data_IF_863241594932
#
_entry.id   IF_863241594932
#
_cell.length_a   1.000
_cell.length_b   1.000
_cell.length_c   1.000
_cell.angle_alpha   90.00
_cell.angle_beta   90.00
_cell.angle_gamma   90.00
#
_symmetry.space_group_name_H-M   'P 1'
#
loop_
_entity.id
_entity.type
_entity.pdbx_description
1 polymer ?
#
# COMPACT_ATOMS: atom_id res chain seq x y z
N UNK A 1 -28.46 -21.67 36.97
CA UNK A 1 -27.73 -21.07 35.98
C UNK A 1 -26.44 -21.57 36.20
N UNK A 2 -26.49 -22.27 35.03
CA UNK A 2 -25.50 -22.84 34.63
C UNK A 2 -24.41 -22.49 33.68
N UNK A 3 -22.77 -21.89 34.17
CA UNK A 3 -22.05 -21.22 33.09
C UNK A 3 -21.80 -22.07 32.40
N UNK A 4 -21.80 -22.05 30.89
CA UNK A 4 -21.23 -22.71 30.00
C UNK A 4 -19.94 -22.78 29.25
N UNK A 5 -19.30 -21.54 29.86
CA UNK A 5 -18.10 -21.16 29.44
C UNK A 5 -17.40 -20.32 29.78
N UNK A 6 -16.21 -19.68 29.85
CA UNK A 6 -15.10 -18.97 30.19
C UNK A 6 -14.40 -18.12 29.11
N UNK A 7 -14.90 -17.38 28.31
CA UNK A 7 -14.12 -16.43 27.60
C UNK A 7 -12.89 -15.24 28.45
N UNK A 8 -11.74 -14.99 28.05
CA UNK A 8 -10.80 -14.15 28.32
C UNK A 8 -10.97 -13.16 26.77
N UNK A 9 -11.26 -11.86 26.93
CA UNK A 9 -11.32 -11.15 26.16
C UNK A 9 -10.13 -9.89 27.08
N UNK A 10 -8.92 -9.40 25.28
CA UNK A 10 -7.78 -9.02 25.91
C UNK A 10 -8.21 -7.00 25.62
N UNK A 11 -9.22 -7.02 26.17
CA UNK A 11 -9.35 -5.50 25.88
C UNK A 11 -8.83 -5.46 27.67
N UNK A 12 -8.75 -3.88 27.54
CA UNK A 12 -7.69 -3.23 28.79
C UNK A 12 -8.92 -2.80 30.11
N UNK A 13 -10.40 -2.94 29.93
CA UNK A 13 -11.06 -2.77 30.24
C UNK A 13 -11.77 -4.05 31.32
N UNK A 14 -11.20 -4.38 32.06
CA UNK A 14 -11.45 -5.44 33.46
C UNK A 14 -12.72 -5.04 33.86
N UNK A 15 -14.20 -5.58 33.11
CA UNK A 15 -15.18 -5.39 33.15
C UNK A 15 -16.01 -7.20 33.30
N UNK A 16 -16.86 -7.30 34.40
CA UNK A 16 -17.52 -8.61 34.97
C UNK A 16 -18.52 -8.58 34.01
N UNK A 17 -18.36 -8.91 32.59
CA UNK A 17 -19.28 -8.73 31.79
C UNK A 17 -19.71 -10.54 31.37
N UNK A 18 -21.23 -10.44 31.76
CA UNK A 18 -21.50 -12.26 31.17
C UNK A 18 -22.81 -12.25 30.30
N UNK A 19 -22.34 -13.04 29.45
CA UNK A 19 -23.14 -13.43 28.27
C UNK A 19 -24.27 -13.91 28.36
N UNK A 20 -25.84 -13.88 27.97
CA UNK A 20 -27.03 -14.89 28.29
C UNK A 20 -27.31 -14.79 26.73
N UNK A 21 -28.13 -15.74 26.22
CA UNK A 21 -28.67 -15.71 25.56
C UNK A 21 -29.98 -14.66 25.15
N UNK A 22 -30.44 -14.01 24.74
CA UNK A 22 -31.75 -12.88 24.15
C UNK A 22 -32.81 -13.35 24.68
N UNK A 23 -33.20 -14.56 24.25
CA UNK A 23 -34.79 -15.55 24.68
C UNK A 23 -34.46 -15.32 25.96
N UNK A 24 -33.43 -16.37 26.44
CA UNK A 24 -33.26 -16.69 27.86
C UNK A 24 -33.43 -15.10 28.83
N UNK A 25 -33.04 -14.07 28.36
CA UNK A 25 -33.01 -13.12 29.03
C UNK A 25 -34.77 -12.19 29.16
N UNK A 26 -35.10 -12.30 27.88
CA UNK A 26 -36.69 -11.20 27.98
C UNK A 26 -37.44 -12.69 28.83
N UNK A 27 -37.26 -13.52 28.21
CA UNK A 27 -38.16 -14.45 29.55
C UNK A 27 -37.97 -14.66 31.01
N UNK A 28 -36.82 -14.18 31.54
CA UNK A 28 -36.81 -14.00 33.37
C UNK A 28 -36.64 -12.83 33.89
N UNK A 29 -35.76 -11.76 32.55
CA UNK A 29 -35.57 -10.45 33.24
C UNK A 29 -36.10 -9.03 33.09
N UNK A 30 -37.15 -8.93 31.93
CA UNK A 30 -37.68 -8.33 31.34
C UNK A 30 -39.25 -8.58 30.96
N UNK A 31 -40.51 -7.92 31.93
CA UNK A 31 -41.42 -7.86 31.55
C UNK A 31 -42.08 -7.16 30.35
N UNK A 32 -41.17 -6.30 29.82
CA UNK A 32 -41.58 -5.64 28.63
C UNK A 32 -40.86 -5.54 27.28
N UNK A 33 -41.89 -5.38 26.15
CA UNK A 33 -40.51 -5.55 25.68
C UNK A 33 -39.52 -4.87 24.43
N UNK A 34 -38.66 -4.21 25.63
CA UNK A 34 -37.91 -2.71 25.54
C UNK A 34 -36.45 -3.45 24.91
N UNK A 35 -36.58 -2.90 23.88
CA UNK A 35 -34.86 -3.38 23.36
C UNK A 35 -33.81 -2.20 23.31
N UNK A 36 -33.49 -2.26 24.65
CA UNK A 36 -32.26 -0.78 24.78
C UNK A 36 -31.07 -0.17 23.61
N UNK A 37 -30.44 -1.41 23.33
CA UNK A 37 -29.12 -1.27 22.04
C UNK A 37 -29.58 -2.39 21.08
N UNK A 38 -29.18 -1.61 19.94
CA UNK A 38 -28.90 -2.74 18.81
C UNK A 38 -27.40 -2.18 18.44
N UNK A 39 -26.57 -3.58 18.23
CA UNK A 39 -25.48 -3.31 17.74
C UNK A 39 -25.34 -3.94 16.33
N UNK A 40 -24.53 -3.31 15.66
CA UNK A 40 -24.46 -3.91 14.00
C UNK A 40 -22.97 -3.85 13.99
N UNK A 41 -22.79 -5.39 13.61
CA UNK A 41 -21.55 -5.37 13.02
C UNK A 41 -21.61 -4.95 11.38
N UNK A 42 -19.89 -4.94 11.02
CA UNK A 42 -20.06 -3.83 9.86
C UNK A 42 -18.75 -4.99 9.13
N UNK A 43 -18.65 -5.22 7.84
CA UNK A 43 -17.48 -5.24 6.61
C UNK A 43 -16.48 -4.70 7.03
N UNK A 44 -16.88 -3.00 6.92
CA UNK A 44 -16.04 -2.31 6.58
C UNK A 44 -16.05 -0.84 8.36
N UNK A 45 -14.88 -1.32 9.06
CA UNK A 45 -15.45 -0.41 10.22
C UNK A 45 -15.13 0.78 10.19
N UNK A 46 -14.32 1.56 9.03
CA UNK A 46 -14.01 2.45 8.94
C UNK A 46 -15.33 2.96 8.03
N UNK A 47 -16.33 2.97 7.32
CA UNK A 47 -17.02 3.53 6.95
C UNK A 47 -18.67 3.36 7.97
N UNK A 48 -18.48 2.93 8.96
CA UNK A 48 -19.49 3.34 10.44
C UNK A 48 -20.35 4.31 10.34
N UNK A 49 -19.45 5.32 10.15
CA UNK A 49 -19.89 6.87 10.50
C UNK A 49 -21.03 6.94 9.32
N UNK A 50 -20.83 7.25 7.64
CA UNK A 50 -21.51 6.96 7.02
C UNK A 50 -22.65 6.18 6.53
N UNK A 51 -22.35 4.84 6.97
CA UNK A 51 -23.81 3.60 7.06
C UNK A 51 -24.43 4.07 8.24
N UNK A 52 -24.32 4.54 9.23
CA UNK A 52 -25.29 4.63 10.48
C UNK A 52 -26.29 6.19 9.97
N UNK A 53 -25.22 7.19 9.67
CA UNK A 53 -25.93 8.65 9.10
C UNK A 53 -26.70 8.02 8.32
N UNK A 54 -26.63 7.45 7.02
CA UNK A 54 -27.71 7.07 5.94
C UNK A 54 -28.62 5.99 6.44
N UNK A 55 -28.31 5.03 7.47
CA UNK A 55 -29.60 4.48 8.24
C UNK A 55 -30.50 5.78 9.02
N UNK A 56 -29.52 6.43 9.72
CA UNK A 56 -30.41 7.56 10.91
C UNK A 56 -31.40 8.53 9.90
N UNK A 57 -31.23 8.97 8.59
CA UNK A 57 -31.96 9.40 8.05
C UNK A 57 -33.10 8.57 7.29
N UNK A 58 -33.43 7.14 7.27
CA UNK A 58 -34.34 6.63 6.86
C UNK A 58 -35.75 6.10 8.32
N UNK A 59 -35.05 6.69 8.94
CA UNK A 59 -35.84 6.31 10.69
C UNK A 59 -36.10 7.29 11.07
N UNK A 60 -37.46 7.46 11.19
CA UNK A 60 -37.76 8.75 11.86
C UNK A 60 -38.24 8.89 13.27
N UNK A 61 -37.24 7.86 14.12
CA UNK A 61 -37.02 7.84 15.74
C UNK A 61 -36.16 8.30 16.29
N UNK A 62 -36.35 9.33 17.56
CA UNK A 62 -35.45 10.03 17.84
C UNK A 62 -34.06 9.03 18.36
N UNK A 63 -32.91 8.48 18.11
CA UNK A 63 -32.06 7.79 17.98
C UNK A 63 -30.52 7.78 18.46
N UNK A 64 -30.05 7.73 19.71
CA UNK A 64 -28.97 8.22 20.18
C UNK A 64 -27.44 7.25 19.05
N UNK A 65 -26.60 7.47 18.38
CA UNK A 65 -25.88 7.22 17.47
C UNK A 65 -24.58 7.12 18.08
N UNK A 66 -24.21 6.00 18.31
CA UNK A 66 -22.75 5.72 18.78
C UNK A 66 -21.64 5.20 17.40
N UNK A 67 -20.73 4.96 17.61
CA UNK A 67 -20.08 4.71 16.47
C UNK A 67 -18.87 4.53 17.54
N UNK A 68 -17.80 3.07 16.96
CA UNK A 68 -16.70 2.98 17.50
C UNK A 68 -15.49 4.26 17.29
N UNK A 69 -15.87 4.82 15.90
CA UNK A 69 -14.94 6.02 15.91
C UNK A 69 -15.08 6.95 16.53
N UNK A 70 -16.33 7.43 17.10
CA UNK A 70 -16.44 8.08 18.25
C UNK A 70 -16.14 8.29 19.55
N UNK A 71 -16.65 6.70 19.88
CA UNK A 71 -15.68 6.36 21.13
C UNK A 71 -14.50 6.08 21.47
N UNK A 72 -14.09 5.96 20.41
CA UNK A 72 -12.29 5.47 20.34
C UNK A 72 -11.80 6.80 19.03
N UNK A 73 -12.08 8.32 19.24
CA UNK A 73 -11.54 9.29 18.58
C UNK A 73 -10.18 9.47 18.28
N UNK A 74 -9.43 8.99 19.24
CA UNK A 74 -7.74 9.26 19.17
C UNK A 74 -7.18 8.14 18.64
N UNK A 75 -7.51 7.04 18.82
CA UNK A 75 -7.89 5.85 17.67
C UNK A 75 -7.72 5.74 16.37
N UNK A 76 -8.77 6.72 16.19
CA UNK A 76 -9.10 6.98 14.49
C UNK A 76 -8.49 8.19 14.13
N UNK A 77 -7.89 9.14 14.74
CA UNK A 77 -7.46 10.18 14.51
C UNK A 77 -5.69 9.55 14.40
N UNK A 78 -5.21 8.75 14.94
CA UNK A 78 -4.07 8.16 14.62
C UNK A 78 -3.77 7.57 13.65
N UNK A 79 -4.93 6.53 13.49
CA UNK A 79 -4.77 5.44 12.03
C UNK A 79 -4.67 6.26 10.60
N UNK A 80 -5.27 7.66 10.86
CA UNK A 80 -5.40 8.53 9.54
C UNK A 80 -4.10 9.47 9.55
N UNK A 81 -3.53 9.92 10.99
CA UNK A 81 -2.18 10.51 10.85
C UNK A 81 -0.87 9.48 10.22
N UNK A 82 -0.83 8.10 10.64
CA UNK A 82 -0.32 7.01 10.11
C UNK A 82 -0.84 6.88 8.85
N UNK A 83 -1.80 6.76 8.38
CA UNK A 83 -1.98 6.91 6.83
C UNK A 83 -1.34 7.65 6.22
N UNK A 84 -1.43 9.01 6.41
CA UNK A 84 -1.20 10.04 5.67
C UNK A 84 0.65 10.20 5.61
N UNK A 85 1.01 9.71 6.68
CA UNK A 85 2.35 9.52 6.72
C UNK A 85 2.96 8.79 5.62
N UNK A 86 2.07 7.19 5.45
CA UNK A 86 2.62 6.30 4.66
C UNK A 86 2.55 7.03 3.82
N UNK A 87 1.37 7.33 3.21
CA UNK A 87 0.91 8.14 2.08
C UNK A 87 2.19 9.01 1.26
N UNK A 88 2.44 9.96 2.33
CA UNK A 88 3.18 10.63 1.65
C UNK A 88 4.53 10.33 1.41
N UNK A 89 5.30 9.41 2.23
CA UNK A 89 6.61 8.60 1.56
C UNK A 89 6.32 7.71 0.95
N UNK A 90 5.13 7.04 0.24
CA UNK A 90 5.21 6.36 -1.12
C UNK A 90 5.42 7.21 -2.23
N UNK A 91 4.87 8.46 -2.16
CA UNK A 91 4.75 10.14 -3.10
C UNK A 91 5.81 10.11 -3.17
N UNK A 92 7.11 10.30 -1.85
CA UNK A 92 8.63 10.68 -2.46
C UNK A 92 9.14 9.53 -2.60
N UNK A 93 9.11 8.36 -2.56
CA UNK A 93 9.61 7.15 -3.42
C UNK A 93 9.31 6.65 -5.03
N UNK A 94 8.15 7.44 -4.75
CA UNK A 94 7.88 7.39 -6.66
C UNK A 94 8.49 8.40 -7.02
N UNK A 95 8.77 9.43 -6.88
CA UNK A 95 9.46 10.95 -7.35
C UNK A 95 10.65 10.30 -7.31
N UNK A 96 11.97 10.25 -6.22
CA UNK A 96 12.72 9.68 -6.44
C UNK A 96 13.06 8.68 -7.30
N UNK A 97 12.53 7.65 -7.39
CA UNK A 97 12.71 6.40 -8.32
C UNK A 97 12.42 7.24 -9.67
N UNK A 98 11.47 7.75 -10.10
CA UNK A 98 11.29 8.28 -11.66
C UNK A 98 12.77 8.99 -11.82
N UNK A 99 13.05 10.10 -11.07
CA UNK A 99 14.39 10.93 -11.19
C UNK A 99 15.38 9.81 -11.44
N UNK A 100 15.54 9.23 -10.40
CA UNK A 100 16.36 7.95 -10.82
C UNK A 100 16.70 7.44 -11.86
N UNK A 101 15.80 6.84 -12.18
CA UNK A 101 15.87 5.73 -13.37
C UNK A 101 15.99 7.22 -15.02
N UNK A 102 15.45 8.15 -14.90
CA UNK A 102 15.71 9.20 -16.02
C UNK A 102 17.34 9.74 -15.94
N UNK A 103 17.80 9.95 -14.62
CA UNK A 103 19.06 9.87 -14.82
C UNK A 103 20.22 9.11 -15.38
N UNK A 104 19.54 8.17 -15.08
CA UNK A 104 20.67 6.94 -15.49
C UNK A 104 20.52 6.52 -17.32
N UNK A 105 19.18 7.17 -17.68
CA UNK A 105 18.75 6.53 -18.90
C UNK A 105 19.24 7.83 -20.05
N UNK A 106 19.59 9.07 -19.20
CA UNK A 106 19.76 10.16 -19.85
C UNK A 106 21.35 10.22 -19.61
N UNK A 107 22.02 9.61 -18.70
CA UNK A 107 23.58 9.85 -18.43
C UNK A 107 23.93 8.12 -19.76
N UNK A 108 23.25 7.25 -20.05
CA UNK A 108 23.34 6.24 -20.87
C UNK A 108 23.44 6.88 -22.54
N UNK A 109 22.41 7.83 -22.77
CA UNK A 109 22.33 8.16 -24.18
C UNK A 109 23.72 8.97 -23.92
N UNK A 110 24.01 9.86 -23.18
CA UNK A 110 25.30 10.44 -23.29
C UNK A 110 26.84 9.99 -23.74
N UNK A 111 26.85 9.16 -22.97
CA UNK A 111 28.01 8.10 -23.05
C UNK A 111 27.91 7.40 -24.25
N UNK A 112 27.07 7.14 -25.58
CA UNK A 112 26.36 6.96 -26.63
C UNK A 112 26.62 8.02 -27.96
N UNK A 113 26.52 8.93 -27.63
CA UNK A 113 26.51 10.13 -28.63
C UNK A 113 27.55 9.95 -29.73
N UNK A 114 28.64 9.47 -29.11
CA UNK A 114 29.31 9.13 -30.74
C UNK A 114 28.92 7.67 -31.63
N UNK A 115 27.97 6.96 -31.01
CA UNK A 115 27.37 5.61 -31.55
C UNK A 115 25.91 6.05 -32.55
N UNK A 116 26.05 7.36 -31.85
CA UNK A 116 24.37 7.85 -32.37
C UNK A 116 24.88 8.81 -33.90
N UNK A 117 26.13 9.48 -33.69
CA UNK A 117 26.39 10.16 -34.57
C UNK A 117 27.03 9.31 -35.93
N UNK A 118 27.59 8.33 -35.57
CA UNK A 118 27.63 6.70 -36.56
C UNK A 118 26.29 6.90 -37.10
N UNK A 119 25.60 6.52 -36.13
CA UNK A 119 24.07 6.20 -37.31
C UNK A 119 23.44 7.21 -37.98
N UNK A 120 23.76 8.52 -37.27
CA UNK A 120 23.18 9.50 -38.18
C UNK A 120 24.30 9.65 -39.48
N UNK A 121 25.39 9.51 -39.01
CA UNK A 121 26.39 9.92 -41.02
C UNK A 121 25.76 8.76 -41.98
N UNK A 122 25.36 7.01 -41.63
CA UNK A 122 24.97 6.52 -42.02
C UNK A 122 23.87 6.68 -42.57
N UNK A 123 23.08 7.83 -42.06
CA UNK A 123 21.44 8.09 -43.04
C UNK A 123 20.44 7.80 -42.01
N UNK A 124 20.50 7.53 -40.77
CA UNK A 124 19.62 7.34 -39.31
C UNK A 124 18.53 8.25 -39.26
N UNK A 125 17.14 7.88 -39.33
CA UNK A 125 16.32 9.17 -39.36
C UNK A 125 16.07 9.18 -37.75
N UNK A 126 15.90 10.39 -37.03
CA UNK A 126 15.26 9.96 -35.44
C UNK A 126 14.37 9.52 -35.58
N UNK A 127 13.62 8.36 -35.56
CA UNK A 127 12.42 7.82 -35.28
C UNK A 127 13.30 6.33 -35.06
N UNK A 128 14.17 5.85 -36.12
CA UNK A 128 14.84 4.69 -36.09
C UNK A 128 15.77 4.83 -34.66
N UNK A 129 16.76 6.05 -34.47
CA UNK A 129 16.94 6.49 -33.06
C UNK A 129 16.45 6.27 -31.92
N UNK A 130 15.08 7.00 -31.89
CA UNK A 130 14.32 6.97 -30.68
C UNK A 130 13.88 5.63 -30.51
N UNK A 131 13.82 4.80 -31.40
CA UNK A 131 13.15 3.64 -30.92
C UNK A 131 13.90 2.26 -31.00
N UNK A 132 15.43 2.61 -31.08
CA UNK A 132 16.42 1.89 -30.30
C UNK A 132 16.32 2.09 -28.72
N UNK A 133 16.45 3.48 -28.56
CA UNK A 133 16.65 3.89 -27.20
C UNK A 133 15.29 3.51 -26.22
N UNK A 134 14.18 3.85 -26.97
CA UNK A 134 13.20 2.43 -26.61
C UNK A 134 13.11 1.12 -26.19
N UNK A 135 13.71 0.74 -26.94
CA UNK A 135 13.73 -0.82 -26.83
C UNK A 135 15.06 -1.24 -25.74
N UNK A 136 16.10 -0.77 -25.70
CA UNK A 136 16.78 -0.68 -24.59
C UNK A 136 16.36 -0.44 -23.00
N UNK A 137 15.58 0.69 -23.31
CA UNK A 137 14.91 1.50 -21.84
C UNK A 137 13.89 -0.23 -21.79
N UNK A 138 12.72 -0.34 -22.37
CA UNK A 138 12.19 -1.72 -21.97
C UNK A 138 12.62 -2.66 -21.89
N UNK A 139 13.82 -2.87 -22.27
CA UNK A 139 14.05 -3.93 -22.14
C UNK A 139 15.00 -4.00 -19.98
N UNK A 140 15.22 -2.75 -19.88
CA UNK A 140 15.86 -2.61 -18.29
C UNK A 140 14.90 -2.61 -17.49
N UNK A 141 13.55 -1.93 -18.04
CA UNK A 141 12.49 -2.19 -17.15
C UNK A 141 12.04 -3.25 -17.20
N UNK A 142 11.84 -4.39 -18.00
CA UNK A 142 11.29 -5.63 -17.64
C UNK A 142 12.55 -6.29 -17.02
N UNK A 143 14.14 -6.40 -16.78
CA UNK A 143 14.57 -7.21 -15.99
C UNK A 143 14.32 -6.52 -14.50
N UNK A 144 13.82 -5.25 -14.68
CA UNK A 144 13.97 -4.61 -13.39
C UNK A 144 12.21 -5.16 -12.39
N UNK A 145 11.64 -5.05 -13.04
CA UNK A 145 10.67 -5.31 -12.79
C UNK A 145 10.04 -6.87 -12.11
N UNK A 146 11.03 -7.85 -13.33
CA UNK A 146 10.83 -9.13 -12.68
C UNK A 146 11.78 -9.44 -11.07
N UNK A 147 12.70 -8.65 -11.22
CA UNK A 147 13.68 -8.71 -9.74
C UNK A 147 13.27 -8.06 -8.58
N UNK A 148 12.69 -6.77 -9.51
CA UNK A 148 11.54 -6.93 -7.59
C UNK A 148 10.43 -6.72 -7.74
N UNK A 149 9.67 -8.01 -8.83
CA UNK A 149 8.60 -8.98 -8.19
C UNK A 149 9.12 -9.90 -7.33
N UNK A 150 10.42 -10.53 -7.83
CA UNK A 150 11.16 -11.70 -7.25
C UNK A 150 11.16 -11.17 -6.09
N UNK A 151 11.91 -10.36 -4.90
CA UNK A 151 12.45 -9.75 -4.38
C UNK A 151 11.05 -9.63 -3.23
N UNK A 152 9.99 -8.75 -3.99
CA UNK A 152 8.75 -8.62 -3.15
C UNK A 152 8.02 -9.59 -2.36
N UNK A 153 7.61 -10.99 -3.44
CA UNK A 153 7.26 -11.69 -3.19
C UNK A 153 8.19 -12.92 -2.32
N UNK A 154 9.43 -12.91 -2.11
CA UNK A 154 10.06 -12.76 -1.41
C UNK A 154 10.12 -12.36 0.28
N UNK A 155 10.01 -11.38 0.10
CA UNK A 155 9.88 -10.66 1.54
C UNK A 155 8.23 -10.81 1.95
N UNK A 156 7.54 -11.11 0.91
CA UNK A 156 6.25 -11.23 1.72
C UNK A 156 5.97 -12.27 2.71
N UNK A 157 6.28 -13.72 1.69
CA UNK A 157 6.73 -14.82 2.25
C UNK A 157 7.34 -14.66 3.53
N UNK A 158 8.47 -14.32 3.39
CA UNK A 158 9.67 -14.52 4.47
C UNK A 158 9.40 -13.22 5.53
N UNK A 159 8.55 -12.71 5.59
CA UNK A 159 8.33 -10.96 6.45
C UNK A 159 8.65 -11.54 8.10
N UNK A 160 8.08 -12.57 8.50
CA UNK A 160 7.78 -13.14 9.90
C UNK A 160 9.24 -13.41 10.37
N UNK A 161 9.85 -13.93 9.62
CA UNK A 161 11.67 -14.56 9.43
C UNK A 161 12.70 -13.16 9.68
N UNK A 162 12.37 -12.10 8.33
CA UNK A 162 12.87 -10.92 8.58
C UNK A 162 13.22 -10.23 10.00
N UNK A 163 11.39 -9.73 10.11
CA UNK A 163 11.09 -9.36 11.30
C UNK A 163 12.19 -10.05 13.13
N UNK A 164 11.78 -11.36 12.92
CA UNK A 164 12.37 -12.08 13.84
C UNK A 164 14.19 -11.84 13.99
N UNK A 165 14.80 -11.86 13.03
CA UNK A 165 16.27 -11.80 12.65
C UNK A 165 16.30 -10.16 13.02
N UNK A 166 16.02 -9.26 12.71
CA UNK A 166 15.96 -7.79 12.72
C UNK A 166 15.95 -7.62 14.39
N UNK A 167 14.80 -8.08 14.84
CA UNK A 167 15.00 -8.10 16.83
C UNK A 167 16.23 -8.49 17.70
N UNK A 168 16.94 -9.81 16.76
CA UNK A 168 17.47 -10.58 17.64
C UNK A 168 19.20 -9.66 17.39
N UNK A 169 18.74 -9.17 16.40
CA UNK A 169 20.16 -8.00 15.88
C UNK A 169 20.43 -6.97 16.69
N UNK A 170 18.83 -6.01 16.88
CA UNK A 170 19.16 -4.97 17.61
C UNK A 170 18.84 -5.22 18.69
N UNK A 171 19.31 -6.21 19.46
CA UNK A 171 18.71 -6.56 20.87
C UNK A 171 18.45 -5.49 21.81
N UNK A 172 16.92 -4.92 20.96
CA UNK A 172 16.26 -4.32 22.03
C UNK A 172 15.05 -4.52 21.48
N UNK A 173 14.20 -4.96 22.54
CA UNK A 173 12.53 -5.21 22.38
C UNK A 173 11.56 -4.79 21.84
N UNK A 174 12.23 -3.14 21.30
CA UNK A 174 11.08 -2.31 20.90
C UNK A 174 10.46 -2.96 19.88
N UNK A 175 10.33 -3.96 19.25
CA UNK A 175 9.36 -4.38 17.90
C UNK A 175 8.44 -5.67 18.75
N UNK A 176 8.63 -6.52 20.26
CA UNK A 176 8.49 -7.92 20.54
C UNK A 176 7.81 -7.08 21.87
N UNK A 177 7.58 -5.96 22.38
CA UNK A 177 7.42 -6.38 23.36
C UNK A 177 5.90 -5.82 23.77
N UNK A 178 4.83 -5.96 22.68
CA UNK A 178 3.57 -5.77 22.36
C UNK A 178 3.26 -7.30 22.31
N UNK A 179 2.58 -7.80 22.65
CA UNK A 179 1.56 -9.03 22.03
C UNK A 179 0.51 -8.74 20.52
N UNK A 180 1.00 -7.36 21.07
CA UNK A 180 0.07 -6.90 19.49
C UNK A 180 0.47 -7.67 18.06
N UNK A 181 1.91 -7.78 18.29
CA UNK A 181 2.25 -8.08 16.67
C UNK A 181 2.34 -9.34 15.98
N UNK A 182 2.01 -10.25 16.84
CA UNK A 182 2.24 -11.48 16.40
C UNK A 182 0.83 -12.17 15.63
N UNK A 183 -0.21 -11.53 15.91
CA UNK A 183 -1.41 -11.80 15.86
C UNK A 183 -2.00 -11.28 14.77
N UNK A 184 -1.72 -9.69 14.57
CA UNK A 184 -2.76 -8.61 13.83
C UNK A 184 -2.30 -8.02 12.30
N UNK A 185 -0.62 -8.30 12.16
CA UNK A 185 -0.12 -8.21 10.97
C UNK A 185 -0.41 -9.50 9.93
N UNK A 186 -1.53 -10.22 9.45
CA UNK A 186 -1.63 -10.99 8.79
C UNK A 186 -1.69 -10.09 7.02
N UNK A 187 -0.20 -10.21 6.57
CA UNK A 187 0.03 -9.98 5.17
C UNK A 187 -0.35 -11.32 4.13
N UNK A 188 -1.47 -11.00 3.52
CA UNK A 188 -1.55 -12.02 2.93
C UNK A 188 -1.70 -11.51 1.33
N UNK A 189 -0.95 -12.42 0.72
CA UNK A 189 -0.29 -12.04 -0.83
C UNK A 189 -1.70 -12.66 -1.93
N UNK A 190 -2.29 -11.43 -2.19
CA UNK A 190 -3.15 -11.62 -2.82
C UNK A 190 -2.30 -11.48 -4.57
N UNK A 191 -2.88 -12.55 -5.25
CA UNK A 191 -1.83 -12.46 -7.07
C UNK A 191 -2.25 -11.41 -7.50
N UNK A 192 -3.56 -11.34 -7.55
CA UNK A 192 -4.20 -9.92 -8.62
C UNK A 192 -3.29 -8.68 -8.14
N UNK A 193 -3.38 -8.12 -6.85
CA UNK A 193 -2.62 -7.42 -7.09
C UNK A 193 -1.17 -7.29 -6.81
N UNK A 194 -0.46 -8.29 -6.96
CA UNK A 194 0.80 -8.68 -7.54
C UNK A 194 0.97 -8.29 -9.36
N UNK A 195 -0.23 -8.78 -9.52
CA UNK A 195 -0.35 -8.81 -11.13
C UNK A 195 -0.90 -7.58 -11.82
N UNK A 196 -1.55 -6.63 -11.01
CA UNK A 196 -2.24 -5.04 -11.24
C UNK A 196 -0.70 -3.98 -11.01
N UNK A 197 0.40 -4.51 -10.16
CA UNK A 197 1.50 -3.50 -9.66
C UNK A 197 2.39 -3.91 -11.26
N UNK A 198 2.53 -5.42 -11.35
CA UNK A 198 3.63 -5.61 -12.80
C UNK A 198 2.79 -5.05 -13.51
N UNK A 199 1.30 -4.80 -14.24
CA UNK A 199 1.46 -4.55 -15.70
C UNK A 199 1.51 -2.91 -14.93
N UNK A 200 0.74 -2.20 -14.11
CA UNK A 200 1.24 -0.85 -14.13
C UNK A 200 2.54 -0.32 -13.85
N UNK A 201 3.54 -1.07 -13.08
CA UNK A 201 4.99 -0.54 -13.61
C UNK A 201 5.57 -0.86 -14.83
N UNK A 202 4.95 -1.83 -15.82
CA UNK A 202 5.60 -1.34 -16.99
C UNK A 202 4.74 -0.28 -18.14
N UNK A 203 3.88 -0.16 -17.68
CA UNK A 203 2.62 1.06 -18.43
C UNK A 203 3.52 2.16 -17.87
N UNK A 204 4.12 2.78 -16.52
CA UNK A 204 4.62 3.75 -15.87
C UNK A 204 6.54 3.99 -16.62
N UNK A 205 6.86 2.74 -16.82
CA UNK A 205 8.48 2.49 -17.21
C UNK A 205 8.66 3.07 -18.24
N UNK A 206 7.28 2.84 -19.43
CA UNK A 206 7.00 3.20 -20.91
C UNK A 206 7.06 4.76 -20.33
N UNK A 207 6.04 5.06 -20.37
CA UNK A 207 5.79 6.90 -20.13
C UNK A 207 7.43 7.26 -20.15
N UNK A 208 7.92 6.85 -18.36
CA UNK A 208 9.15 7.43 -18.14
C UNK A 208 10.25 7.35 -19.38
N UNK A 209 10.24 6.48 -19.85
CA UNK A 209 11.48 6.16 -21.10
C UNK A 209 10.88 6.84 -22.19
N UNK A 210 9.92 7.23 -22.35
CA UNK A 210 9.54 8.42 -23.81
C UNK A 210 10.22 9.34 -23.71
N UNK A 211 10.26 10.18 -22.66
CA UNK A 211 10.92 11.17 -22.53
C UNK A 211 12.82 11.53 -23.08
N UNK A 212 13.17 10.38 -22.23
CA UNK A 212 15.10 10.10 -22.73
C UNK A 212 14.83 9.90 -24.13
N UNK A 213 14.41 8.73 -24.55
CA UNK A 213 14.55 8.03 -25.72
C UNK A 213 14.33 9.77 -26.69
N UNK A 214 13.33 10.32 -26.84
CA UNK A 214 12.86 11.52 -27.87
C UNK A 214 14.03 12.11 -27.61
N UNK A 215 14.55 12.87 -25.88
CA UNK A 215 15.82 13.36 -25.94
C UNK A 215 16.80 13.13 -26.90
N UNK A 216 16.99 11.37 -26.88
CA UNK A 216 18.32 10.87 -27.51
C UNK A 216 18.38 11.27 -29.12
N UNK A 217 16.93 11.46 -29.34
CA UNK A 217 16.32 11.43 -30.99
C UNK A 217 16.90 13.00 -31.62
N UNK A 218 17.12 13.72 -30.93
CA UNK A 218 16.99 15.38 -31.13
C UNK A 218 18.78 15.64 -30.96
N UNK A 219 19.50 14.94 -30.69
CA UNK A 219 20.98 15.01 -29.99
C UNK A 219 21.80 15.83 -31.83
N UNK A 220 22.15 16.52 -31.77
CA UNK A 220 22.92 16.85 -33.09
C UNK A 220 24.19 17.06 -33.22
N UNK A 221 25.07 15.95 -33.89
CA UNK A 221 25.92 15.86 -33.96
C UNK A 221 27.48 16.41 -34.28
N UNK A 222 26.63 17.88 -34.66
CA UNK A 222 27.55 18.58 -34.86
C UNK A 222 28.34 19.78 -33.62
N UNK A 223 27.24 19.28 -32.31
CA UNK A 223 27.23 19.69 -31.83
C UNK A 223 28.69 18.75 -30.76
N UNK A 224 28.50 18.13 -30.49
CA UNK A 224 29.27 17.05 -29.85
C UNK A 224 30.81 16.92 -30.67
N UNK A 225 30.93 17.41 -31.75
CA UNK A 225 32.18 17.00 -31.96
C UNK A 225 33.15 18.16 -32.04
N UNK A 226 32.28 19.26 -31.19
CA UNK A 226 32.93 20.89 -30.70
C UNK A 226 33.66 21.24 -29.20
N UNK A 227 33.24 19.75 -28.35
CA UNK A 227 33.88 19.54 -27.28
C UNK A 227 35.11 18.61 -27.11
N UNK A 228 35.63 18.11 -28.57
CA UNK A 228 36.41 17.41 -29.02
C UNK A 228 37.99 18.06 -29.15
#
# INVERSE_FOLDING_TARGET
MNVIGIFRENSILNSNVGYIPFEFFKKFLIKEDVINKIELHMSNPLDANKIIINAAKKIHIPLLLYTWINDYKYIYHDINTVKAIIYLSLLFLIIMSCFSITSISLMTISKKTQEIAILRSMGANNFLIQTIFLYYGMRSIIISALIGLFLGVMTILNFKKIVFFLDKFFKNNILLDNIYYKNFFLLELNLLDVFIIFISTLIMGIIINWYPAYYASNLNPSEILKEY
#
